data_IF_508903435812
#
_entry.id   IF_508903435812
#
_cell.length_a   1.000
_cell.length_b   1.000
_cell.length_c   1.000
_cell.angle_alpha   90.00
_cell.angle_beta   90.00
_cell.angle_gamma   90.00
#
_symmetry.space_group_name_H-M   'P 1'
#
loop_
_entity.id
_entity.type
_entity.pdbx_description
1 polymer ?
#
# COMPACT_ATOMS: atom_id res chain seq x y z
N UNK A 1 -25.29 -9.93 -7.34
CA UNK A 1 -25.32 -9.27 -7.45
C UNK A 1 -25.06 -9.09 -5.83
N UNK A 2 -23.81 -9.93 -5.32
CA UNK A 2 -23.47 -10.82 -4.07
C UNK A 2 -22.94 -9.20 -3.60
N UNK A 3 -23.57 -9.20 -2.16
CA UNK A 3 -23.25 -8.10 -0.92
C UNK A 3 -21.89 -9.09 -0.41
N UNK A 4 -20.58 -8.23 -0.45
CA UNK A 4 -19.46 -8.45 -0.23
C UNK A 4 -19.38 -8.29 1.37
N UNK A 5 -20.35 -7.77 2.25
CA UNK A 5 -20.26 -7.65 3.60
C UNK A 5 -19.51 -8.60 4.33
N UNK A 6 -18.04 -9.15 4.20
CA UNK A 6 -18.40 -10.55 5.48
C UNK A 6 -17.52 -9.76 6.52
N UNK A 7 -18.59 -10.04 7.64
CA UNK A 7 -17.92 -9.91 8.62
C UNK A 7 -16.72 -10.05 9.17
N UNK A 8 -15.89 -8.23 9.75
CA UNK A 8 -14.35 -8.84 9.94
C UNK A 8 -15.09 -8.91 11.70
N UNK A 9 -13.80 -10.28 12.61
CA UNK A 9 -14.22 -9.68 14.25
C UNK A 9 -12.86 -8.94 14.34
N UNK A 10 -12.93 -8.27 15.26
CA UNK A 10 -11.62 -7.41 15.50
C UNK A 10 -11.38 -8.73 16.61
N UNK A 11 -10.21 -8.91 16.70
CA UNK A 11 -9.14 -9.86 17.77
C UNK A 11 -9.04 -8.75 18.68
N UNK A 12 -9.80 -8.93 19.74
CA UNK A 12 -9.43 -8.52 20.94
C UNK A 12 -8.12 -8.10 21.44
N UNK A 13 -6.92 -7.46 21.43
CA UNK A 13 -5.84 -7.78 21.98
C UNK A 13 -5.86 -7.09 23.44
N UNK A 14 -5.30 -8.72 24.00
CA UNK A 14 -5.27 -7.97 25.46
C UNK A 14 -4.18 -7.38 25.93
N UNK A 15 -4.57 -6.24 26.80
CA UNK A 15 -3.32 -5.36 27.14
C UNK A 15 -2.47 -6.02 28.41
N UNK A 16 -1.74 -6.97 28.01
CA UNK A 16 -0.47 -7.55 28.66
C UNK A 16 0.43 -7.18 28.22
N UNK A 17 1.61 -6.24 28.78
CA UNK A 17 2.58 -5.77 28.38
C UNK A 17 4.21 -6.26 28.62
N UNK A 18 3.83 -6.87 27.34
CA UNK A 18 4.78 -7.91 26.32
C UNK A 18 5.61 -6.97 26.10
N UNK A 19 7.31 -6.56 26.69
CA UNK A 19 8.17 -5.98 25.52
C UNK A 19 8.04 -6.29 24.08
N UNK A 20 8.13 -5.15 23.41
CA UNK A 20 7.34 -5.70 21.54
C UNK A 20 6.25 -5.86 21.37
N UNK A 21 4.87 -5.79 22.34
CA UNK A 21 3.48 -5.81 21.55
C UNK A 21 3.51 -4.69 20.76
N UNK A 22 3.07 -5.33 19.36
CA UNK A 22 2.51 -4.31 18.04
C UNK A 22 1.37 -3.29 18.68
N UNK A 23 1.25 -2.30 18.84
CA UNK A 23 0.05 -1.42 19.06
C UNK A 23 -0.97 -1.67 17.89
N UNK A 24 -2.14 -1.45 17.61
CA UNK A 24 -2.80 -0.89 16.65
C UNK A 24 -2.86 -0.29 16.20
N UNK A 25 -2.90 -0.05 14.41
CA UNK A 25 -3.79 -1.57 13.88
C UNK A 25 -2.71 -1.99 13.14
N UNK A 26 -2.69 -3.42 13.32
CA UNK A 26 -2.21 -4.51 12.54
C UNK A 26 -2.93 -4.48 11.72
N UNK A 27 -2.15 -4.64 10.19
CA UNK A 27 -3.18 -4.93 8.84
C UNK A 27 -4.55 -6.00 9.25
N UNK A 28 -5.39 -5.45 8.90
CA UNK A 28 -6.50 -6.74 8.82
C UNK A 28 -6.85 -7.28 7.40
N UNK A 29 -6.25 -6.94 6.37
CA UNK A 29 -5.70 -7.53 5.50
C UNK A 29 -4.69 -7.55 4.50
N UNK A 30 -3.97 -8.55 4.35
CA UNK A 30 -2.56 -8.96 3.31
C UNK A 30 -3.13 -9.54 2.17
N UNK A 31 -3.02 -8.44 0.66
CA UNK A 31 -3.29 -9.67 -0.24
C UNK A 31 -2.75 -10.83 -0.31
N UNK A 32 -2.80 -11.76 -0.87
CA UNK A 32 -2.45 -13.45 -1.00
C UNK A 32 -2.01 -13.09 -2.20
N UNK A 33 -2.03 -12.26 -3.16
CA UNK A 33 -2.25 -11.60 -4.61
C UNK A 33 -2.42 -10.29 -4.98
N UNK A 34 -1.21 -9.56 -4.97
CA UNK A 34 -0.99 -8.11 -4.97
C UNK A 34 -2.11 -7.44 -5.88
N UNK A 35 -3.44 -6.41 -5.43
CA UNK A 35 -4.05 -5.89 -6.68
C UNK A 35 -3.37 -4.84 -7.35
N UNK A 36 -3.55 -4.55 -8.56
CA UNK A 36 -3.00 -3.58 -9.43
C UNK A 36 -3.35 -2.60 -9.37
N UNK A 37 -2.89 -1.09 -9.28
CA UNK A 37 -3.23 0.04 -8.66
C UNK A 37 -2.90 0.99 -9.91
N UNK A 38 -3.18 2.15 -9.32
CA UNK A 38 -2.39 3.42 -9.63
C UNK A 38 -2.11 4.46 -8.77
N UNK A 39 -1.24 4.98 -8.54
CA UNK A 39 -0.68 5.84 -7.57
C UNK A 39 -0.58 7.46 -8.76
N UNK A 40 -1.51 8.35 -8.86
CA UNK A 40 -1.58 9.78 -9.62
C UNK A 40 -0.70 11.09 -8.61
N UNK A 41 -0.62 11.61 -9.55
CA UNK A 41 -0.58 13.20 -8.82
C UNK A 41 -1.75 13.95 -9.00
N UNK A 42 -1.75 15.39 -8.57
CA UNK A 42 -2.41 16.39 -8.75
C UNK A 42 -2.78 16.48 -9.90
N UNK A 43 -1.95 16.59 -11.29
CA UNK A 43 -2.55 16.54 -12.36
C UNK A 43 -3.11 15.57 -13.08
N UNK A 44 -3.17 14.17 -12.38
CA UNK A 44 -4.04 13.12 -13.18
C UNK A 44 -2.67 12.09 -13.90
N UNK A 45 -1.48 12.47 -13.68
CA UNK A 45 -0.30 11.51 -13.76
C UNK A 45 0.25 10.58 -13.07
N UNK A 46 0.70 9.26 -13.51
CA UNK A 46 1.16 8.25 -12.52
C UNK A 46 2.38 8.60 -12.29
N UNK A 47 2.71 8.29 -10.95
CA UNK A 47 3.70 8.70 -10.01
C UNK A 47 4.80 7.76 -10.22
N UNK A 48 5.75 8.23 -10.58
CA UNK A 48 6.94 7.30 -10.74
C UNK A 48 8.38 7.48 -9.74
N UNK A 49 8.88 6.34 -9.44
CA UNK A 49 10.10 6.49 -8.78
C UNK A 49 11.40 5.99 -9.54
N UNK A 50 12.28 7.28 -9.80
CA UNK A 50 13.58 6.46 -10.24
C UNK A 50 14.28 5.81 -9.36
N UNK A 51 15.63 5.28 -10.06
CA UNK A 51 16.65 3.85 -9.23
C UNK A 51 17.19 5.14 -8.23
N UNK A 52 16.91 6.18 -7.93
CA UNK A 52 17.44 6.93 -6.50
C UNK A 52 16.52 6.70 -5.27
N UNK A 53 15.19 6.37 -5.24
CA UNK A 53 13.82 6.65 -4.90
C UNK A 53 13.50 8.50 -4.56
N UNK A 54 13.94 8.92 -5.92
CA UNK A 54 13.21 10.31 -6.16
C UNK A 54 11.59 9.96 -6.76
N UNK A 55 10.59 10.73 -5.93
CA UNK A 55 9.15 10.63 -7.09
C UNK A 55 9.30 11.56 -7.73
N UNK A 56 9.03 11.38 -9.46
CA UNK A 56 8.17 12.55 -10.38
C UNK A 56 7.20 13.42 -9.93
N UNK A 57 6.74 13.01 -8.41
CA UNK A 57 5.80 14.33 -8.23
C UNK A 57 4.85 13.99 -6.72
N UNK A 58 4.60 14.54 -6.03
CA UNK A 58 3.99 14.02 -4.95
C UNK A 58 2.46 13.46 -5.03
N UNK A 59 2.30 11.98 -4.59
CA UNK A 59 0.75 11.40 -4.66
C UNK A 59 0.12 12.07 -4.17
N UNK A 60 -1.42 11.74 -4.95
CA UNK A 60 -2.19 13.02 -4.62
C UNK A 60 -3.68 12.24 -4.58
N UNK A 61 -3.61 11.17 -5.37
CA UNK A 61 -5.00 10.08 -5.61
C UNK A 61 -4.26 8.45 -5.66
N UNK A 62 -5.14 7.85 -5.77
CA UNK A 62 -4.95 6.18 -5.83
C UNK A 62 -6.27 5.90 -6.99
N UNK A 63 -6.13 5.05 -7.67
CA UNK A 63 -7.39 4.10 -8.41
C UNK A 63 -7.07 2.40 -8.49
N UNK A 64 -7.74 1.95 -8.17
CA UNK A 64 -7.58 0.21 -7.92
C UNK A 64 -8.01 -0.02 -9.72
N UNK A 65 -7.72 -0.88 -10.09
CA UNK A 65 -8.11 -0.81 -12.09
C UNK A 65 -8.98 -1.71 -12.36
N UNK A 66 -9.96 -0.97 -13.14
CA UNK A 66 -11.15 -1.17 -13.31
C UNK A 66 -12.21 -0.18 -12.20
N UNK A 67 -11.73 0.48 -11.65
CA UNK A 67 -12.34 1.23 -10.70
C UNK A 67 -12.73 2.66 -11.96
N UNK A 68 -14.38 3.39 -11.67
CA UNK A 68 -14.46 4.27 -12.41
C UNK A 68 -13.87 5.34 -11.73
N UNK A 69 -13.72 5.44 -10.76
CA UNK A 69 -12.69 6.76 -9.68
C UNK A 69 -11.59 6.65 -9.11
N UNK A 70 -10.42 7.73 -9.11
CA UNK A 70 -9.73 7.71 -8.36
C UNK A 70 -9.99 8.66 -6.75
N UNK A 71 -9.89 7.94 -5.63
CA UNK A 71 -9.71 8.56 -4.14
C UNK A 71 -8.91 9.19 -3.79
N UNK A 72 -8.92 10.47 -3.52
CA UNK A 72 -8.29 11.37 -2.99
C UNK A 72 -7.24 10.95 -2.00
N UNK A 73 -5.93 11.03 -1.90
CA UNK A 73 -5.07 10.64 -0.54
C UNK A 73 -5.07 12.22 0.24
N UNK A 74 -5.14 11.46 1.72
CA UNK A 74 -4.70 12.84 3.05
C UNK A 74 -3.42 12.78 3.45
N UNK A 75 -2.70 11.49 2.97
CA UNK A 75 -1.05 11.74 3.76
C UNK A 75 -0.55 10.68 3.14
N UNK A 76 0.56 10.72 2.83
CA UNK A 76 1.75 9.26 2.42
C UNK A 76 2.50 9.38 3.31
N UNK A 77 3.57 8.24 3.05
CA UNK A 77 4.83 8.11 3.87
C UNK A 77 5.58 7.08 3.06
N UNK A 78 6.94 7.53 2.65
CA UNK A 78 7.85 6.87 1.63
C UNK A 78 8.61 7.68 0.67
N UNK A 79 9.00 7.07 -0.45
CA UNK A 79 9.04 5.36 -0.77
C UNK A 79 10.23 4.84 0.47
N UNK A 80 10.22 3.85 0.37
CA UNK A 80 11.08 2.99 1.43
C UNK A 80 11.48 2.01 0.54
N UNK A 81 12.69 1.54 0.41
CA UNK A 81 13.43 1.04 -0.82
C UNK A 81 13.42 -0.43 -0.50
N UNK A 82 13.17 -1.27 -0.97
CA UNK A 82 13.77 -3.32 -0.59
C UNK A 82 14.43 -3.89 -1.88
N UNK A 83 15.12 -4.07 -1.52
CA UNK A 83 15.40 -5.38 -2.40
C UNK A 83 15.22 -6.73 -1.65
N UNK A 84 14.62 -7.85 -2.21
CA UNK A 84 14.34 -9.01 -2.40
C UNK A 84 15.03 -10.08 -2.95
N UNK A 85 15.12 -11.34 -2.26
CA UNK A 85 15.93 -12.28 -2.94
C UNK A 85 17.25 -11.81 -3.52
N UNK A 86 17.85 -10.92 -2.90
CA UNK A 86 19.10 -10.01 -3.07
C UNK A 86 20.27 -10.50 -3.90
N UNK A 87 20.52 -12.49 -2.96
CA UNK A 87 20.83 -13.63 -3.02
C UNK A 87 21.06 -14.13 -4.22
N UNK A 88 19.94 -13.91 -4.90
CA UNK A 88 19.83 -14.68 -5.78
C UNK A 88 19.39 -14.02 -7.51
N UNK A 89 20.13 -14.02 -8.27
CA UNK A 89 19.71 -12.95 -9.60
C UNK A 89 18.52 -13.14 -10.07
N UNK A 90 18.01 -14.55 -10.37
CA UNK A 90 17.00 -14.59 -10.56
C UNK A 90 15.52 -14.39 -10.47
N UNK A 91 15.74 -14.64 -8.93
CA UNK A 91 14.17 -14.04 -8.49
C UNK A 91 14.74 -12.46 -7.50
N UNK A 92 15.64 -11.99 -7.30
CA UNK A 92 15.71 -10.58 -7.40
C UNK A 92 15.03 -9.57 -7.54
N UNK A 93 14.00 -8.92 -6.31
CA UNK A 93 13.21 -7.97 -6.84
C UNK A 93 13.60 -6.55 -5.97
N UNK A 94 13.15 -5.54 -6.65
CA UNK A 94 13.97 -3.98 -6.09
C UNK A 94 12.04 -3.91 -6.54
N UNK A 95 11.67 -3.43 -5.21
CA UNK A 95 10.68 -2.67 -4.91
C UNK A 95 11.14 -1.13 -4.00
N UNK A 96 9.50 -0.32 -4.04
CA UNK A 96 9.51 0.54 -3.81
C UNK A 96 8.13 0.97 -2.81
N UNK A 97 8.10 0.93 -1.44
CA UNK A 97 7.03 0.90 -0.57
C UNK A 97 6.48 1.48 -0.03
N UNK A 98 5.36 1.78 -0.34
CA UNK A 98 4.38 3.43 0.51
C UNK A 98 3.20 3.01 1.29
N UNK A 99 2.98 4.08 2.81
CA UNK A 99 2.13 3.89 3.19
C UNK A 99 0.80 5.11 2.66
N UNK A 100 0.06 4.73 2.18
CA UNK A 100 -1.04 5.64 1.61
C UNK A 100 -2.29 5.91 2.80
N UNK A 101 -2.83 6.82 2.90
CA UNK A 101 -3.88 7.55 3.50
C UNK A 101 -5.20 8.36 3.05
N UNK A 102 -6.13 7.59 2.87
CA UNK A 102 -7.09 8.01 1.52
C UNK A 102 -7.98 9.49 2.80
N UNK A 103 -8.46 9.95 1.95
CA UNK A 103 -9.42 10.56 2.42
C UNK A 103 -10.93 10.09 2.98
N UNK A 104 -10.85 9.50 2.77
CA UNK A 104 -12.05 8.21 3.81
C UNK A 104 -11.55 7.66 4.76
N UNK A 105 -10.46 7.59 5.21
CA UNK A 105 -9.79 7.27 6.00
C UNK A 105 -9.36 5.49 6.18
N UNK A 106 -9.04 5.33 4.98
CA UNK A 106 -8.24 4.25 4.57
C UNK A 106 -6.62 4.40 4.80
N UNK A 107 -5.99 3.42 5.43
CA UNK A 107 -4.57 2.93 5.71
C UNK A 107 -4.10 2.14 4.69
N UNK A 108 -3.16 2.37 3.72
CA UNK A 108 -2.96 1.12 2.68
C UNK A 108 -1.62 0.85 2.63
N UNK A 109 -1.04 -0.05 2.35
CA UNK A 109 0.27 -0.07 2.08
C UNK A 109 -0.26 -0.71 0.45
N UNK A 110 1.37 -0.14 -0.50
CA UNK A 110 1.71 -0.05 -1.57
C UNK A 110 3.14 -0.79 -1.94
N UNK A 111 3.28 -1.03 -3.12
CA UNK A 111 4.79 -1.29 -3.76
C UNK A 111 4.40 -0.52 -5.48
N UNK A 112 5.93 -0.30 -5.65
CA UNK A 112 5.66 0.18 -6.87
C UNK A 112 7.07 -0.77 -7.41
N UNK A 113 7.10 -1.70 -8.12
CA UNK A 113 7.44 -2.41 -8.99
C UNK A 113 7.72 -2.17 -10.55
N UNK A 114 9.39 -1.74 -11.03
CA UNK A 114 9.23 -2.33 -12.56
C UNK A 114 7.90 -1.01 -13.30
N UNK A 115 7.90 0.11 -12.49
CA UNK A 115 6.98 0.90 -12.91
C UNK A 115 5.52 0.51 -12.47
N UNK A 116 5.13 -0.62 -12.14
CA UNK A 116 3.89 -1.05 -11.68
C UNK A 116 3.49 -1.16 -10.51
N UNK A 117 2.16 -0.27 -9.96
CA UNK A 117 1.84 0.06 -8.12
C UNK A 117 0.80 -1.61 -8.01
N UNK A 118 1.17 -2.16 -7.16
CA UNK A 118 0.62 -2.76 -6.42
C UNK A 118 0.02 -2.77 -4.98
N UNK A 119 -1.01 -2.98 -4.51
CA UNK A 119 -1.50 -2.98 -3.51
C UNK A 119 -1.86 -4.24 -2.62
N UNK A 120 -1.08 -4.38 -1.26
CA UNK A 120 -0.55 -5.15 -0.47
C UNK A 120 -0.90 -5.28 0.50
N UNK A 121 -1.98 -4.25 1.03
CA UNK A 121 -2.12 -4.61 2.20
C UNK A 121 -3.51 -3.16 2.63
N UNK A 122 -4.65 -3.96 3.80
CA UNK A 122 -5.11 -2.49 4.03
C UNK A 122 -4.79 -2.95 5.82
N UNK A 123 -4.91 -1.62 6.22
CA UNK A 123 -5.29 -1.63 7.87
C UNK A 123 -6.60 -1.05 7.86
N UNK A 124 -7.25 -1.53 8.67
CA UNK A 124 -8.56 -1.32 9.58
C UNK A 124 -8.91 -0.87 11.15
#
# INVERSE_FOLDING_TARGET
MADRSARLRAVEVSAHPWPGALGAPSPAWVAEKPEAIEVLDAAGLPVRVDGRGALSAAPASLSVSGARSAVALRAWAGPWPTEEHWWDPARRRRRARFQLLTVQGEAVLVSLEQGSWWLEARYC
#
